data_IF_448931354658
#
_entry.id   IF_448931354658
#
_cell.length_a   1.000
_cell.length_b   1.000
_cell.length_c   1.000
_cell.angle_alpha   90.00
_cell.angle_beta   90.00
_cell.angle_gamma   90.00
#
_symmetry.space_group_name_H-M   'P 1'
#
loop_
_entity.id
_entity.type
_entity.pdbx_description
1 polymer ?
#
# COMPACT_ATOMS: atom_id res chain seq x y z
N UNK A 1 -2.72 -11.30 6.70
CA UNK A 1 -3.01 -10.18 5.92
C UNK A 1 -4.01 -9.35 5.62
N UNK A 2 -4.44 -8.08 5.98
CA UNK A 2 -5.72 -8.02 5.48
C UNK A 2 -5.57 -6.97 4.27
N UNK A 3 -5.91 -7.22 3.41
CA UNK A 3 -5.67 -6.95 2.23
C UNK A 3 -5.50 -5.86 1.88
N UNK A 4 -5.19 -5.23 0.37
CA UNK A 4 -5.53 -4.16 -0.22
C UNK A 4 -6.20 -3.00 0.04
N UNK A 5 -6.35 -1.90 1.05
CA UNK A 5 -7.06 -0.95 1.43
C UNK A 5 -7.75 -0.63 0.46
N UNK A 6 -8.75 0.25 0.48
CA UNK A 6 -9.54 0.70 -0.93
C UNK A 6 -9.06 1.80 -0.71
N UNK A 7 -9.89 2.79 -1.40
CA UNK A 7 -9.54 4.10 -1.86
C UNK A 7 -9.88 4.93 -0.67
N UNK A 8 -11.04 4.93 -0.60
CA UNK A 8 -11.69 5.45 0.72
C UNK A 8 -10.70 5.29 2.10
N UNK A 9 -10.28 4.43 2.44
CA UNK A 9 -9.74 4.03 3.56
C UNK A 9 -8.07 4.48 3.58
N UNK A 10 -7.85 4.60 2.26
CA UNK A 10 -6.10 5.68 1.82
C UNK A 10 -6.45 6.60 2.17
N UNK A 11 -7.94 7.34 2.10
CA UNK A 11 -8.10 8.54 2.05
C UNK A 11 -8.51 9.05 3.35
N UNK A 12 -8.63 8.04 4.29
CA UNK A 12 -8.77 8.60 5.62
C UNK A 12 -7.20 8.16 6.29
N UNK A 13 -6.91 7.62 5.99
CA UNK A 13 -5.30 7.49 6.59
C UNK A 13 -4.28 8.76 6.27
N UNK A 14 -4.09 8.91 4.69
CA UNK A 14 -3.67 9.99 4.56
C UNK A 14 -4.86 10.71 3.11
N UNK A 15 -5.10 12.13 3.70
CA UNK A 15 -6.04 12.44 2.33
C UNK A 15 -5.21 13.28 1.60
N UNK A 16 -3.85 13.21 1.42
CA UNK A 16 -2.87 13.82 0.73
C UNK A 16 -2.61 13.06 -0.13
N UNK A 17 -2.74 11.46 -0.10
CA UNK A 17 -2.30 9.99 -0.90
C UNK A 17 -3.59 10.15 -2.12
N UNK A 18 -2.82 11.13 -2.97
CA UNK A 18 -3.64 11.06 -4.32
C UNK A 18 -3.32 10.31 -5.46
N UNK A 19 -1.77 9.60 -5.37
CA UNK A 19 -1.49 8.78 -6.20
C UNK A 19 -1.72 7.15 -5.48
N UNK A 20 -2.58 6.53 -6.30
CA UNK A 20 -2.23 5.07 -5.80
C UNK A 20 -0.80 4.22 -6.68
N UNK A 21 0.13 5.19 -6.13
CA UNK A 21 1.05 4.39 -6.62
C UNK A 21 1.79 3.76 -5.72
N UNK A 22 1.68 2.47 -5.55
CA UNK A 22 2.28 1.48 -4.47
C UNK A 22 3.35 1.43 -5.27
N UNK A 23 4.77 1.46 -4.24
CA UNK A 23 5.99 0.64 -4.76
C UNK A 23 5.81 -0.47 -5.38
N UNK A 24 6.15 -0.69 -6.14
CA UNK A 24 6.78 -2.16 -6.98
C UNK A 24 7.64 -2.56 -5.63
N UNK A 25 7.16 -2.93 -4.73
CA UNK A 25 7.84 -3.84 -3.41
C UNK A 25 8.52 -4.93 -4.33
N UNK A 26 9.56 -5.49 -5.02
CA UNK A 26 10.14 -6.59 -5.22
C UNK A 26 9.78 -7.88 -3.89
N UNK A 27 9.41 -8.40 -4.37
CA UNK A 27 9.62 -9.96 -2.73
C UNK A 27 11.18 -9.97 -2.84
N UNK A 28 11.21 -9.73 -1.76
CA UNK A 28 12.40 -9.93 -0.88
C UNK A 28 12.23 -11.74 -0.11
N UNK A 29 13.34 -12.34 -1.04
CA UNK A 29 12.62 -13.88 0.01
C UNK A 29 13.32 -13.64 1.17
N UNK A 30 12.38 -14.31 2.19
CA UNK A 30 12.55 -14.31 3.24
C UNK A 30 13.93 -15.40 3.11
N UNK A 31 15.01 -15.31 4.23
CA UNK A 31 16.09 -16.51 3.99
C UNK A 31 17.12 -17.00 3.65
N UNK A 32 17.92 -16.25 3.51
CA UNK A 32 18.91 -17.50 4.95
C UNK A 32 18.65 -16.20 6.07
#
# INVERSE_FOLDING_TARGET
>A
VLGTPTREEIRCMNPNYTEFRFPQIKAHPWHK
#
